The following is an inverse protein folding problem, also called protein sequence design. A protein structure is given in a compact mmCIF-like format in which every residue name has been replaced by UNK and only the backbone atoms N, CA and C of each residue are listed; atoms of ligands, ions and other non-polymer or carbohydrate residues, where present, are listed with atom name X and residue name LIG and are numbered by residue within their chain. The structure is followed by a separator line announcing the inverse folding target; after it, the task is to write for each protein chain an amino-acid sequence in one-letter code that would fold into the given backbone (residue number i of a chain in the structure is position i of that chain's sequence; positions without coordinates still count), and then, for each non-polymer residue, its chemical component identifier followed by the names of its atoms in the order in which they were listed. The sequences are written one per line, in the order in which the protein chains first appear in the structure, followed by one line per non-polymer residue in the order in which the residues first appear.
data_IF_347626473327
#
_entry.id   IF_347626473327
#
_cell.length_a   1.000
_cell.length_b   1.000
_cell.length_c   1.000
_cell.angle_alpha   90.00
_cell.angle_beta   90.00
_cell.angle_gamma   90.00
#
_symmetry.space_group_name_H-M   'P 1'
#
loop_
_entity.id
_entity.type
_entity.pdbx_description
1 polymer ?
#
# COMPACT_ATOMS: atom_id res chain seq x y z
N UNK A 1 2.07 -23.78 -5.84
CA UNK A 1 2.30 -23.21 -4.59
C UNK A 1 1.68 -21.78 -4.45
N UNK A 2 0.47 -21.47 -4.40
CA UNK A 2 0.05 -20.09 -4.35
C UNK A 2 0.79 -19.38 -3.03
N UNK A 3 1.34 -18.29 -3.17
CA UNK A 3 1.92 -18.02 -1.75
C UNK A 3 0.48 -17.14 -1.89
N UNK A 4 0.00 -17.50 -0.86
CA UNK A 4 -1.32 -16.61 0.16
C UNK A 4 -0.89 -15.27 0.14
N UNK A 5 -1.20 -14.12 -0.27
CA UNK A 5 -0.82 -12.98 -0.41
C UNK A 5 -1.76 -12.39 0.91
N UNK A 6 -1.23 -12.12 2.00
CA UNK A 6 -1.87 -11.29 3.31
C UNK A 6 -2.98 -10.19 2.33
N UNK A 7 -4.50 -10.49 3.07
CA UNK A 7 -5.70 -9.50 2.59
C UNK A 7 -5.13 -7.87 2.72
N UNK A 8 -4.56 -7.30 3.52
CA UNK A 8 -3.32 -5.75 3.72
C UNK A 8 -2.66 -5.63 2.42
N UNK A 9 -1.89 -6.67 2.19
CA UNK A 9 -0.92 -6.26 0.75
C UNK A 9 -1.50 -6.55 -0.56
N UNK A 10 -2.53 -7.27 -0.67
CA UNK A 10 -3.65 -7.26 -1.80
C UNK A 10 -4.57 -5.90 -1.73
N UNK A 11 -5.28 -5.43 -0.90
CA UNK A 11 -5.82 -4.26 -0.49
C UNK A 11 -5.13 -3.19 -1.27
N UNK A 12 -3.64 -2.62 -0.72
CA UNK A 12 -2.88 -1.46 -0.70
C UNK A 12 -2.63 -1.66 -2.34
N UNK A 13 -2.67 -2.77 -2.73
CA UNK A 13 -2.02 -3.42 -4.08
C UNK A 13 -3.01 -2.40 -5.21
N UNK A 14 -4.31 -3.41 -5.18
CA UNK A 14 -5.39 -2.55 -5.55
C UNK A 14 -5.68 -1.53 -5.48
N UNK A 15 -6.20 -0.57 -4.18
CA UNK A 15 -6.89 0.17 -4.05
C UNK A 15 -5.32 1.32 -4.94
N UNK A 16 -4.09 1.49 -4.61
CA UNK A 16 -2.92 2.06 -5.07
C UNK A 16 -2.91 2.03 -6.59
N UNK A 17 -3.14 0.64 -7.21
CA UNK A 17 -3.30 0.71 -8.58
C UNK A 17 -4.22 0.89 -9.51
N UNK A 18 -5.32 1.29 -8.50
CA UNK A 18 -6.94 2.33 -8.95
C UNK A 18 -6.31 3.75 -9.01
N UNK A 19 -5.36 4.35 -8.47
CA UNK A 19 -5.49 6.01 -7.64
C UNK A 19 -4.17 6.56 -9.04
N UNK A 20 -3.38 5.84 -9.23
CA UNK A 20 -2.22 6.12 -10.19
C UNK A 20 -2.08 5.89 -11.29
N UNK A 21 -1.79 6.56 -12.50
CA UNK A 21 -1.02 6.71 -13.39
C UNK A 21 -0.58 5.46 -14.47
N UNK A 22 0.31 5.08 -13.51
CA UNK A 22 1.54 4.01 -13.83
C UNK A 22 1.13 2.42 -12.82
N UNK A 23 0.56 1.72 -13.00
CA UNK A 23 -0.12 0.78 -12.24
C UNK A 23 0.67 -0.05 -11.75
N UNK A 24 1.75 -0.30 -13.19
CA UNK A 24 2.41 -1.29 -13.31
C UNK A 24 3.79 -1.30 -12.72
N UNK A 25 3.81 -0.02 -12.27
CA UNK A 25 5.67 0.23 -11.11
C UNK A 25 4.77 0.39 -9.76
N UNK A 26 3.92 0.32 -9.27
CA UNK A 26 2.96 -0.06 -7.91
C UNK A 26 3.68 -1.54 -7.42
N UNK A 27 4.50 -2.01 -6.86
CA UNK A 27 5.31 -2.42 -5.88
C UNK A 27 4.71 -2.72 -4.37
N UNK A 28 4.11 -3.38 -3.06
CA UNK A 28 4.01 -3.90 -2.50
C UNK A 28 4.43 -5.07 -1.55
N UNK A 29 5.76 -4.49 -0.71
CA UNK A 29 6.87 -5.53 0.02
C UNK A 29 5.71 -5.69 1.34
N UNK A 30 5.71 -6.73 1.93
CA UNK A 30 5.55 -7.20 3.42
C UNK A 30 6.33 -7.54 4.10
N UNK A 31 6.98 -7.31 5.34
CA UNK A 31 8.07 -7.72 6.23
C UNK A 31 7.48 -8.16 7.16
N UNK A 32 7.47 -9.29 8.29
CA UNK A 32 7.21 -9.29 9.39
C UNK A 32 8.33 -9.59 9.68
N UNK A 33 8.65 -8.65 11.50
CA UNK A 33 9.76 -8.62 12.21
C UNK A 33 9.28 -8.78 13.93
N UNK A 34 10.68 -9.10 14.85
CA UNK A 34 10.41 -8.93 15.76
C UNK A 34 9.29 -7.41 16.62
N UNK A 35 9.50 -6.51 15.70
CA UNK A 35 8.92 -4.96 15.95
C UNK A 35 7.15 -5.10 15.35
N UNK A 36 6.67 -6.35 14.11
CA UNK A 36 5.51 -6.51 13.86
C UNK A 36 5.62 -6.57 12.39
N UNK A 37 4.92 -5.84 11.88
CA UNK A 37 4.39 -5.45 10.54
C UNK A 37 4.72 -4.85 9.69
N UNK A 38 5.85 -4.62 9.02
CA UNK A 38 6.22 -3.30 7.85
C UNK A 38 5.89 -3.58 6.27
N UNK A 39 5.11 -2.73 6.20
CA UNK A 39 4.48 -2.54 4.49
C UNK A 39 5.32 -1.17 3.69
N UNK A 40 6.06 -1.90 3.28
CA UNK A 40 6.57 -0.81 1.91
C UNK A 40 5.93 -0.76 0.54
N UNK A 41 5.19 0.43 0.06
CA UNK A 41 4.95 0.91 -1.30
C UNK A 41 5.61 1.56 -1.87
N UNK A 42 6.02 1.11 -3.17
CA UNK A 42 6.95 2.02 -4.05
C UNK A 42 5.94 2.24 -5.36
N UNK A 43 6.39 2.96 -5.79
CA UNK A 43 5.19 3.46 -7.17
C UNK A 43 5.93 4.33 -7.65
N UNK A 44 6.05 4.92 -8.93
CA UNK A 44 6.23 5.68 -9.65
C UNK A 44 6.96 7.14 -9.23
N UNK A 45 7.62 7.55 -9.49
CA UNK A 45 7.99 9.27 -8.97
C UNK A 45 6.57 10.37 -9.11
N UNK A 46 6.48 10.16 -10.56
CA UNK A 46 5.28 10.82 -11.08
C UNK A 46 3.49 10.85 -10.29
N UNK A 47 3.16 9.35 -9.36
CA UNK A 47 2.25 9.35 -9.12
C UNK A 47 2.23 9.52 -7.25
N UNK A 48 3.41 9.64 -6.99
CA UNK A 48 3.78 9.86 -5.55
C UNK A 48 2.72 11.44 -5.04
N UNK A 49 3.10 12.31 -5.50
CA UNK A 49 1.50 13.18 -5.58
C UNK A 49 0.26 12.98 -5.40
N UNK A 50 -0.48 11.90 -5.80
CA UNK A 50 -1.87 11.58 -5.83
C UNK A 50 -1.78 10.18 -4.49
N UNK A 51 -0.72 9.56 -4.86
CA UNK A 51 -0.29 8.46 -3.26
C UNK A 51 -0.58 8.90 -2.09
N UNK A 52 0.03 10.56 -1.74
CA UNK A 52 0.36 11.07 -0.77
C UNK A 52 -1.13 11.93 -0.49
N UNK A 53 -1.87 12.41 -1.58
CA UNK A 53 -2.84 13.24 -1.00
C UNK A 53 -2.86 14.55 -0.59
N UNK A 54 -3.33 15.37 -1.34
CA UNK A 54 -3.63 17.15 -0.25
C UNK A 54 -3.44 16.84 1.42
N UNK A 55 -2.35 17.04 1.83
CA UNK A 55 -1.84 17.45 3.12
C UNK A 55 -1.38 15.69 3.74
N UNK A 56 -1.05 14.56 2.86
CA UNK A 56 -0.99 13.57 2.99
C UNK A 56 -2.65 12.37 3.51
N UNK A 57 -4.15 13.28 3.25
CA UNK A 57 -5.01 12.67 3.69
C UNK A 57 -5.16 11.36 2.93
N UNK A 58 -4.69 11.32 1.68
CA UNK A 58 -4.96 9.72 0.96
C UNK A 58 -4.18 8.60 1.96
N UNK A 59 -2.62 8.53 2.17
CA UNK A 59 -1.62 7.82 2.60
C UNK A 59 -2.08 7.99 3.89
N UNK A 60 -2.50 8.84 4.77
CA UNK A 60 -3.59 8.26 6.42
C UNK A 60 -4.67 7.63 6.28
N UNK A 61 -5.85 8.27 5.15
CA UNK A 61 -7.05 6.86 4.82
C UNK A 61 -6.60 5.63 4.70
N UNK A 62 -5.47 5.38 3.85
CA UNK A 62 -5.02 3.77 3.69
C UNK A 62 -4.46 3.34 4.45
N UNK A 63 -3.13 3.67 5.52
CA UNK A 63 -3.10 3.50 6.84
C UNK A 63 -3.89 2.93 8.02
N UNK A 64 -5.27 4.10 7.90
CA UNK A 64 -6.36 3.73 8.92
C UNK A 64 -6.78 2.47 8.25
N UNK A 65 -7.48 2.15 7.41
CA UNK A 65 -8.12 0.92 6.55
C UNK A 65 -7.21 -0.35 6.65
N UNK A 66 -5.66 -0.36 6.41
CA UNK A 66 -4.91 -1.74 7.02
C UNK A 66 -4.98 -1.78 8.53
N UNK A 67 -4.74 -0.82 8.71
CA UNK A 67 -5.02 -0.62 10.87
C UNK A 67 -6.11 -1.76 11.25
N UNK A 68 -7.20 -1.67 10.20
CA UNK A 68 -8.60 -2.25 10.38
C UNK A 68 -8.38 -3.86 10.11
N UNK A 69 -7.89 -3.62 8.41
CA UNK A 69 -7.54 -5.02 7.98
C UNK A 69 -6.82 -5.83 8.68
N UNK A 70 -5.14 -5.64 8.87
CA UNK A 70 -4.42 -5.90 9.40
C UNK A 70 -3.88 -6.17 10.52
N UNK A 71 -4.93 -5.80 11.62
CA UNK A 71 -4.83 -5.78 12.86
C UNK A 71 -5.29 -7.32 13.48
#
# INVERSE_FOLDING_TARGET
MTEVRPTDQEFLEFAVKALVDNPGDVKVERKIDEMGVLITLDVNPADMGMVIGREGQTAKALRTILRVIGA
#
